data_IF_928533325593
#
_entry.id   IF_928533325593
#
_cell.length_a   1.000
_cell.length_b   1.000
_cell.length_c   1.000
_cell.angle_alpha   90.00
_cell.angle_beta   90.00
_cell.angle_gamma   90.00
#
_symmetry.space_group_name_H-M   'P 1'
#
loop_
_entity.id
_entity.type
_entity.pdbx_description
1 polymer ?
#
# COMPACT_ATOMS: atom_id res chain seq x y z
N UNK A 1 -3.04 3.79 -27.81
CA UNK A 1 -3.28 2.52 -28.82
C UNK A 1 -5.01 3.15 -29.60
N UNK A 2 -5.67 2.99 -28.82
CA UNK A 2 -7.12 3.54 -28.95
C UNK A 2 -7.41 4.78 -29.67
N UNK A 3 -6.54 5.68 -29.01
CA UNK A 3 -6.22 6.91 -29.93
C UNK A 3 -6.13 6.54 -31.35
N UNK A 4 -4.85 6.33 -31.55
CA UNK A 4 -4.46 5.92 -32.97
C UNK A 4 -5.68 4.82 -34.03
N UNK A 5 -5.88 4.15 -33.45
CA UNK A 5 -7.03 3.20 -33.44
C UNK A 5 -7.97 3.90 -34.23
N UNK A 6 -8.97 4.95 -34.01
CA UNK A 6 -9.81 5.82 -34.11
C UNK A 6 -9.23 6.79 -35.12
N UNK A 7 -8.39 7.61 -35.01
CA UNK A 7 -7.78 8.57 -35.85
C UNK A 7 -7.68 8.13 -37.58
N UNK A 8 -7.31 6.65 -37.39
CA UNK A 8 -7.03 6.05 -38.27
C UNK A 8 -8.42 5.29 -39.10
N UNK A 9 -9.35 4.98 -38.19
CA UNK A 9 -10.90 5.01 -38.95
C UNK A 9 -11.56 6.04 -39.38
N UNK A 10 -11.13 7.23 -39.02
CA UNK A 10 -12.00 8.73 -39.15
C UNK A 10 -11.58 8.88 -40.05
N UNK A 11 -9.66 8.99 -40.61
CA UNK A 11 -9.37 8.83 -42.08
C UNK A 11 -10.13 8.05 -43.02
N UNK A 12 -10.24 6.72 -42.98
CA UNK A 12 -10.92 6.09 -43.52
C UNK A 12 -12.51 6.17 -43.96
N UNK A 13 -13.45 6.51 -42.55
CA UNK A 13 -14.81 7.92 -42.98
C UNK A 13 -14.56 8.70 -43.76
N UNK A 14 -13.41 9.69 -43.67
CA UNK A 14 -13.79 10.72 -44.51
C UNK A 14 -13.92 10.31 -45.95
N UNK A 15 -12.72 9.37 -46.55
CA UNK A 15 -12.56 8.98 -47.61
C UNK A 15 -13.65 8.37 -48.31
N UNK A 16 -14.25 7.50 -47.05
CA UNK A 16 -15.23 6.00 -47.93
C UNK A 16 -16.65 7.00 -48.22
N UNK A 17 -17.16 6.84 -49.62
CA UNK A 17 -17.62 7.69 -50.15
C UNK A 17 -19.48 7.61 -49.87
N UNK A 18 -20.52 8.09 -49.54
CA UNK A 18 -21.58 7.74 -49.02
C UNK A 18 -22.66 6.77 -49.64
N UNK A 19 -22.08 6.82 -50.71
CA UNK A 19 -23.19 5.40 -52.23
C UNK A 19 -22.35 4.49 -52.42
N UNK A 20 -20.57 4.39 -51.78
CA UNK A 20 -20.25 3.20 -51.94
C UNK A 20 -20.81 2.08 -51.02
N UNK A 21 -20.77 0.49 -51.79
CA UNK A 21 -21.42 -0.64 -50.73
C UNK A 21 -20.54 -0.51 -49.63
N UNK A 22 -20.82 -0.63 -48.25
CA UNK A 22 -20.41 -0.92 -46.55
C UNK A 22 -20.24 0.05 -46.24
N UNK A 23 -20.54 1.31 -46.20
CA UNK A 23 -20.02 2.81 -45.80
C UNK A 23 -20.80 2.34 -44.30
N UNK A 24 -22.04 1.94 -44.28
CA UNK A 24 -22.41 2.11 -42.97
C UNK A 24 -22.09 1.26 -42.14
N UNK A 25 -21.93 -0.45 -42.86
CA UNK A 25 -20.98 -1.26 -41.61
C UNK A 25 -20.01 -1.02 -41.25
N UNK A 26 -19.14 -0.72 -42.02
CA UNK A 26 -17.58 0.15 -41.86
C UNK A 26 -17.88 1.46 -40.36
N UNK A 27 -18.59 2.31 -40.45
CA UNK A 27 -19.18 3.22 -39.37
C UNK A 27 -19.48 2.19 -38.08
N UNK A 28 -19.97 1.52 -38.28
CA UNK A 28 -20.65 0.78 -37.88
C UNK A 28 -19.63 -0.51 -36.74
N UNK A 29 -18.92 -0.67 -37.59
CA UNK A 29 -17.62 -1.59 -37.51
C UNK A 29 -16.50 -0.21 -36.20
N UNK A 30 -16.02 0.72 -36.82
CA UNK A 30 -15.66 1.79 -36.22
C UNK A 30 -16.24 2.03 -34.70
N UNK A 31 -17.21 2.64 -34.57
CA UNK A 31 -18.22 2.73 -33.45
C UNK A 31 -17.98 1.43 -32.43
N UNK A 32 -17.65 0.27 -32.51
CA UNK A 32 -17.56 -1.00 -32.01
C UNK A 32 -16.55 -1.18 -31.19
N UNK A 33 -15.27 -0.62 -32.13
CA UNK A 33 -13.94 -0.55 -32.13
C UNK A 33 -13.75 -0.08 -30.98
N UNK A 34 -14.41 1.33 -31.00
CA UNK A 34 -13.99 2.59 -30.07
C UNK A 34 -14.83 2.35 -28.91
N UNK A 35 -15.62 1.70 -28.56
CA UNK A 35 -16.61 1.31 -27.52
C UNK A 35 -15.99 0.07 -26.74
N UNK A 36 -15.19 -1.14 -27.81
CA UNK A 36 -14.26 -1.94 -26.91
C UNK A 36 -13.18 -1.40 -26.72
N UNK A 37 -12.36 -0.56 -27.54
CA UNK A 37 -11.35 0.04 -26.16
C UNK A 37 -11.95 0.85 -24.81
N UNK A 38 -12.75 1.61 -25.17
CA UNK A 38 -13.28 2.21 -24.06
C UNK A 38 -13.60 0.76 -22.61
N UNK A 39 -14.11 0.05 -22.92
CA UNK A 39 -14.38 -0.91 -22.35
C UNK A 39 -13.35 -1.74 -21.54
N UNK A 40 -12.11 -2.18 -22.46
CA UNK A 40 -10.76 -2.57 -22.33
C UNK A 40 -10.18 -1.89 -21.07
N UNK A 41 -10.24 -0.32 -21.42
CA UNK A 41 -9.60 0.39 -20.72
C UNK A 41 -9.88 0.25 -19.12
N UNK A 42 -11.24 0.41 -19.41
CA UNK A 42 -12.29 0.93 -18.29
C UNK A 42 -11.98 -0.26 -17.14
N UNK A 43 -12.03 -1.45 -17.80
CA UNK A 43 -11.83 -2.81 -17.20
C UNK A 43 -10.55 -3.17 -16.72
N UNK A 44 -9.28 -2.71 -17.11
CA UNK A 44 -8.14 -2.72 -16.67
C UNK A 44 -7.65 -1.98 -15.70
N UNK A 45 -8.27 0.03 -15.70
CA UNK A 45 -7.93 0.57 -14.31
C UNK A 45 -8.81 -0.08 -13.27
N UNK A 46 -10.00 -0.77 -13.34
CA UNK A 46 -10.87 -1.36 -12.70
C UNK A 46 -10.78 -2.15 -11.60
N UNK A 47 -10.19 -3.23 -12.57
CA UNK A 47 -9.76 -4.44 -12.27
C UNK A 47 -8.40 -4.91 -11.77
N UNK A 48 -7.73 -4.42 -12.47
CA UNK A 48 -6.07 -5.03 -12.34
C UNK A 48 -5.80 -3.64 -11.21
N UNK A 49 -5.52 -1.86 -12.04
CA UNK A 49 -4.80 -1.10 -11.09
C UNK A 49 -5.39 -0.87 -10.06
N UNK A 50 -7.15 -0.49 -9.93
CA UNK A 50 -7.30 -0.67 -8.32
C UNK A 50 -7.08 -1.18 -7.14
N UNK A 51 -7.12 -2.24 -8.10
CA UNK A 51 -7.00 -3.69 -6.90
C UNK A 51 -5.06 -3.48 -6.61
N UNK A 52 -4.23 -3.36 -7.53
CA UNK A 52 -2.97 -2.63 -7.07
C UNK A 52 -2.82 -1.78 -6.13
N UNK A 53 -3.22 -0.94 -6.96
CA UNK A 53 -3.54 0.49 -5.81
C UNK A 53 -3.96 -0.16 -4.36
N UNK A 54 -4.44 -0.79 -4.53
CA UNK A 54 -5.37 -1.13 -2.91
C UNK A 54 -4.40 -2.38 -2.03
N UNK A 55 -3.64 -3.15 -2.44
CA UNK A 55 -2.83 -3.24 -2.11
C UNK A 55 -1.41 -2.59 -1.95
N UNK A 56 -1.09 -2.14 -2.51
CA UNK A 56 0.12 -1.28 -2.24
C UNK A 56 -0.18 -0.07 -1.31
N UNK A 57 -1.35 0.48 -1.42
CA UNK A 57 -2.08 1.14 -0.72
C UNK A 57 -1.70 0.43 1.94
N UNK A 58 -1.89 -0.71 1.44
CA UNK A 58 -1.49 -1.32 2.57
C UNK A 58 0.30 -1.11 3.56
N UNK A 59 1.27 -0.84 2.55
CA UNK A 59 2.35 -0.89 2.89
C UNK A 59 2.85 0.40 3.86
N UNK A 60 2.50 1.51 3.64
CA UNK A 60 2.86 3.00 4.03
C UNK A 60 2.47 2.28 5.64
N UNK A 61 1.39 1.87 6.24
CA UNK A 61 1.04 1.74 7.53
C UNK A 61 2.19 0.56 8.53
N UNK A 62 2.08 -0.30 7.32
CA UNK A 62 3.46 -1.39 7.96
C UNK A 62 4.35 -1.01 8.09
N UNK A 63 4.86 -0.24 7.68
CA UNK A 63 5.78 0.58 7.33
C UNK A 63 6.33 1.54 8.50
N UNK A 64 5.31 2.19 8.76
CA UNK A 64 5.06 3.42 9.66
C UNK A 64 5.17 2.15 11.30
N UNK A 65 4.73 1.16 10.97
CA UNK A 65 4.51 0.04 12.25
C UNK A 65 5.52 -0.53 12.64
N UNK A 66 6.34 -0.76 11.40
CA UNK A 66 8.04 -1.45 11.77
C UNK A 66 8.48 -0.41 12.47
N UNK A 67 8.83 0.82 11.86
CA UNK A 67 9.59 1.69 12.33
C UNK A 67 9.36 2.23 14.13
N UNK A 68 8.12 1.95 14.13
CA UNK A 68 7.56 2.18 15.54
C UNK A 68 7.93 1.01 16.85
N UNK A 69 7.79 -0.14 15.85
CA UNK A 69 8.47 -1.20 16.71
C UNK A 69 9.90 -1.43 17.14
N UNK A 70 10.45 -0.46 15.98
CA UNK A 70 12.27 -0.35 16.29
C UNK A 70 12.15 0.79 17.05
N UNK A 71 11.72 1.35 17.60
CA UNK A 71 11.54 2.76 18.35
C UNK A 71 11.19 2.27 19.53
N UNK A 72 10.69 1.04 19.98
CA UNK A 72 9.82 0.73 21.14
C UNK A 72 10.96 -0.44 21.67
N UNK A 73 11.81 -0.95 20.49
CA UNK A 73 12.35 -2.39 21.43
C UNK A 73 13.63 -1.42 21.89
N UNK A 74 14.32 -0.07 21.16
CA UNK A 74 15.44 0.79 21.67
C UNK A 74 14.95 1.36 23.08
N UNK A 75 13.06 1.35 23.58
CA UNK A 75 13.07 2.14 24.73
C UNK A 75 13.19 0.48 25.74
N UNK A 76 12.77 -0.42 25.14
CA UNK A 76 12.90 -1.67 26.05
C UNK A 76 14.20 -1.72 26.61
N UNK A 77 14.92 -2.21 25.47
CA UNK A 77 16.56 -2.12 26.34
C UNK A 77 17.23 -1.20 26.83
N UNK A 78 16.56 0.00 26.98
CA UNK A 78 16.93 1.31 27.73
C UNK A 78 16.66 0.86 29.09
N UNK A 79 15.31 0.64 29.04
CA UNK A 79 14.78 -0.17 30.20
C UNK A 79 15.14 -1.04 30.83
N UNK A 80 15.84 -1.75 30.26
CA UNK A 80 16.31 -3.04 30.68
C UNK A 80 17.63 -2.99 31.17
N UNK A 81 18.49 -2.15 30.78
CA UNK A 81 20.17 -1.96 31.04
C UNK A 81 19.35 -1.08 32.50
N UNK A 82 18.91 0.16 32.30
CA UNK A 82 18.62 0.55 33.52
C UNK A 82 18.79 0.41 34.81
N UNK A 83 17.44 -0.76 34.50
CA UNK A 83 16.75 -1.71 36.03
C UNK A 83 18.13 -2.69 36.26
N UNK A 84 18.77 -3.15 35.13
CA UNK A 84 19.87 -4.63 35.30
C UNK A 84 21.35 -3.20 36.53
N UNK A 85 21.31 -2.10 35.91
CA UNK A 85 22.36 -1.11 36.57
C UNK A 85 21.76 -1.24 37.46
N UNK A 86 20.59 -0.74 38.02
CA UNK A 86 20.22 -0.83 39.71
C UNK A 86 20.11 -1.64 40.63
N UNK A 87 19.88 -3.08 40.06
CA UNK A 87 20.24 -4.55 40.73
C UNK A 87 21.79 -5.10 40.78
N UNK A 88 22.67 -4.21 39.81
CA UNK A 88 24.28 -4.77 40.29
C UNK A 88 24.54 -3.37 41.35
N UNK A 89 23.96 -2.06 41.47
CA UNK A 89 24.35 -1.28 42.37
C UNK A 89 24.97 -1.71 43.83
N UNK A 90 26.15 -1.20 44.25
CA UNK A 90 26.52 -1.56 45.97
C UNK A 90 25.35 -1.23 47.17
N UNK A 91 25.03 -0.26 46.38
CA UNK A 91 24.07 0.40 47.40
C UNK A 91 22.36 0.20 46.94
N UNK A 92 22.11 -0.77 47.19
CA UNK A 92 20.14 -1.34 46.72
C UNK A 92 19.44 -0.06 47.10
N UNK A 93 18.61 0.41 46.54
CA UNK A 93 17.56 1.79 46.73
C UNK A 93 16.40 1.10 46.10
N UNK A 94 16.03 0.46 46.84
CA UNK A 94 14.29 -0.19 46.58
C UNK A 94 13.00 0.19 45.96
N UNK A 95 13.14 2.09 46.51
CA UNK A 95 12.09 2.85 45.94
C UNK A 95 12.59 3.08 44.05
N UNK A 96 14.14 2.84 43.94
CA UNK A 96 14.42 3.23 42.48
C UNK A 96 14.24 1.82 41.80
N UNK A 97 14.40 0.85 42.16
CA UNK A 97 14.36 -0.52 41.81
C UNK A 97 12.74 -0.97 41.26
N UNK A 98 12.06 -0.55 42.50
CA UNK A 98 10.77 -0.82 41.74
C UNK A 98 10.44 0.10 40.97
N UNK A 99 10.53 1.24 41.18
CA UNK A 99 9.76 2.30 39.77
C UNK A 99 10.73 2.22 38.18
N UNK A 100 11.73 0.86 38.40
CA UNK A 100 12.90 0.98 37.03
C UNK A 100 11.90 -0.43 37.12
N UNK A 101 11.62 -1.71 37.53
CA UNK A 101 11.10 -2.36 37.26
C UNK A 101 9.25 -2.16 36.83
N UNK A 102 8.75 -1.50 36.98
CA UNK A 102 7.57 -0.77 36.12
C UNK A 102 7.94 -0.39 35.29
N UNK A 103 8.88 0.62 34.99
CA UNK A 103 8.71 1.04 33.66
C UNK A 103 9.51 0.07 33.08
N UNK A 104 9.82 -0.90 32.91
CA UNK A 104 10.69 -1.97 32.47
C UNK A 104 9.58 -2.87 32.00
N UNK A 105 8.95 -3.30 33.02
CA UNK A 105 7.13 -3.71 32.30
C UNK A 105 6.04 -3.24 31.19
N UNK A 106 6.49 -2.10 31.68
CA UNK A 106 5.60 -1.00 29.99
C UNK A 106 6.15 -0.99 29.00
N UNK A 107 7.75 -0.76 29.21
CA UNK A 107 8.37 -0.71 27.97
C UNK A 107 7.94 -2.45 27.11
N UNK A 108 8.37 -3.21 28.04
CA UNK A 108 8.11 -4.85 27.26
C UNK A 108 6.68 -4.93 26.63
N UNK A 109 5.71 -4.77 27.59
CA UNK A 109 4.24 -4.44 26.95
C UNK A 109 4.03 -3.98 25.71
N UNK A 110 4.52 -2.84 25.79
CA UNK A 110 4.50 -1.62 24.78
C UNK A 110 4.98 -2.49 23.37
N UNK A 111 6.32 -3.07 23.65
CA UNK A 111 7.11 -3.09 22.52
C UNK A 111 6.56 -4.49 21.96
N UNK A 112 6.26 -5.76 22.70
CA UNK A 112 5.62 -7.12 22.48
C UNK A 112 4.02 -6.88 21.45
N UNK A 113 3.44 -6.35 22.33
CA UNK A 113 2.26 -5.94 21.73
C UNK A 113 2.38 -5.75 19.95
N UNK A 114 3.67 -4.38 19.71
CA UNK A 114 3.45 -4.44 18.10
C UNK A 114 4.55 -5.66 17.70
N UNK A 115 5.33 -6.31 18.18
CA UNK A 115 6.31 -7.45 17.91
C UNK A 115 5.15 -8.55 17.69
N UNK A 116 4.31 -8.78 18.15
CA UNK A 116 3.61 -9.78 17.79
C UNK A 116 2.58 -9.70 16.72
N UNK A 117 2.22 -8.81 16.97
CA UNK A 117 1.04 -8.34 15.55
C UNK A 117 1.55 -8.09 14.42
N UNK A 118 3.37 -7.98 14.46
CA UNK A 118 4.02 -7.69 12.84
C UNK A 118 4.30 -9.33 12.69
N UNK A 119 4.30 -10.16 13.74
CA UNK A 119 4.96 -11.67 13.13
C UNK A 119 3.81 -12.36 12.77
N UNK A 120 2.86 -12.12 13.33
CA UNK A 120 1.51 -12.98 12.33
C UNK A 120 0.76 -12.13 11.33
#
# INVERSE_FOLDING_TARGET
MHEASKKLSECLQEVYEPEWPGRDEANKIAENNDLLWMDYHQKLVDQALLTMDTYLGQFPDIKSRIAKRGRKLVDYDSARHHYESLQTAKKKDEAKIAKAEEELIKAQKVFEEMNVDLQE
#
